data_IF_596800991509
#
_entry.id   IF_596800991509
#
_cell.length_a   1.000
_cell.length_b   1.000
_cell.length_c   1.000
_cell.angle_alpha   90.00
_cell.angle_beta   90.00
_cell.angle_gamma   90.00
#
_symmetry.space_group_name_H-M   'P 1'
#
loop_
_entity.id
_entity.type
_entity.pdbx_description
1 polymer ?
#
# COMPACT_ATOMS: atom_id res chain seq x y z
N UNK A 1 -0.82 24.65 7.31
CA UNK A 1 0.76 24.52 7.60
C UNK A 1 1.73 23.99 6.46
N UNK A 2 1.22 22.72 5.99
CA UNK A 2 1.97 22.35 4.51
C UNK A 2 2.01 23.64 3.07
N UNK A 3 0.79 24.38 3.26
CA UNK A 3 0.85 25.36 1.63
C UNK A 3 1.70 26.37 1.97
N UNK A 4 2.45 26.69 3.32
CA UNK A 4 3.11 27.76 3.16
C UNK A 4 4.77 27.62 2.74
N UNK A 5 4.95 25.93 2.55
CA UNK A 5 6.72 26.14 2.22
C UNK A 5 6.32 25.96 0.67
N UNK A 6 4.96 25.66 -0.37
CA UNK A 6 4.86 25.76 -1.74
C UNK A 6 5.37 24.75 -2.38
N UNK A 7 4.63 24.15 -3.22
CA UNK A 7 4.99 22.80 -3.83
C UNK A 7 5.99 22.54 -4.15
N UNK A 8 6.73 23.05 -5.06
CA UNK A 8 8.17 23.41 -4.71
C UNK A 8 9.21 22.76 -4.12
N UNK A 9 9.17 22.60 -2.61
CA UNK A 9 9.92 22.54 -1.97
C UNK A 9 9.45 21.13 -0.92
N UNK A 10 8.18 21.18 -0.92
CA UNK A 10 7.31 19.73 -0.44
C UNK A 10 6.83 18.82 -0.96
N UNK A 11 7.16 17.53 -0.55
CA UNK A 11 6.29 16.41 -0.93
C UNK A 11 5.09 16.11 0.20
N UNK A 12 3.87 16.10 -0.47
CA UNK A 12 3.01 15.41 0.76
C UNK A 12 2.23 14.25 -0.05
N UNK A 13 2.74 13.50 1.00
CA UNK A 13 2.04 11.66 0.73
C UNK A 13 1.38 11.26 1.54
N UNK A 14 0.08 10.81 1.28
CA UNK A 14 -0.65 10.20 2.29
C UNK A 14 -0.73 8.33 1.75
N UNK A 15 -0.40 7.65 3.05
CA UNK A 15 0.09 6.62 2.62
C UNK A 15 -0.76 5.70 3.69
N UNK A 16 -1.48 4.49 3.39
CA UNK A 16 -2.09 3.55 3.97
C UNK A 16 -1.53 2.37 4.17
N UNK A 17 -2.56 1.67 5.34
CA UNK A 17 -1.83 0.36 5.55
C UNK A 17 -1.59 -0.68 4.56
N UNK A 18 -0.60 -1.60 4.62
CA UNK A 18 -0.44 -2.86 3.96
C UNK A 18 -2.29 -3.52 3.72
N UNK A 19 -2.90 -4.00 2.92
CA UNK A 19 -4.09 -5.21 3.06
C UNK A 19 -3.79 -6.26 2.53
N UNK A 20 -4.30 -7.50 3.31
CA UNK A 20 -3.78 -8.41 2.28
C UNK A 20 -5.13 -8.72 1.74
N UNK A 21 -5.11 -9.41 0.07
CA UNK A 21 -5.99 -9.22 -0.67
C UNK A 21 -5.63 -10.80 -1.26
N UNK A 22 -6.98 -11.59 -0.89
CA UNK A 22 -7.33 -12.79 -1.41
C UNK A 22 -6.87 -13.27 -3.22
N UNK A 23 -5.93 -13.76 -3.65
CA UNK A 23 -5.99 -14.14 -4.93
C UNK A 23 -6.62 -15.47 -5.22
N UNK A 24 -7.97 -15.27 -6.03
CA UNK A 24 -9.14 -16.50 -6.46
C UNK A 24 -9.91 -16.91 -4.99
N UNK A 25 -10.92 -17.48 -5.46
CA UNK A 25 -11.65 -18.21 -4.17
C UNK A 25 -11.19 -19.27 -3.49
N UNK A 26 -10.88 -18.84 -2.33
CA UNK A 26 -10.98 -20.07 -1.54
C UNK A 26 -11.38 -21.67 -1.74
N UNK A 27 -10.98 -22.67 -2.37
CA UNK A 27 -11.14 -23.61 -2.51
C UNK A 27 -11.73 -23.72 -1.12
N UNK A 28 -13.06 -24.40 -0.84
CA UNK A 28 -13.48 -24.37 0.31
C UNK A 28 -13.08 -25.97 1.00
N UNK A 29 -12.17 -25.84 2.17
CA UNK A 29 -12.01 -26.53 2.87
C UNK A 29 -13.44 -27.11 3.64
N UNK A 30 -14.10 -27.43 2.82
CA UNK A 30 -15.39 -28.39 3.79
C UNK A 30 -15.82 -29.05 2.84
N UNK A 31 -15.16 -30.07 1.75
CA UNK A 31 -15.95 -31.57 1.96
C UNK A 31 -16.76 -32.00 3.34
N UNK A 32 -16.82 -31.34 4.34
CA UNK A 32 -17.14 -31.62 5.64
C UNK A 32 -18.43 -31.78 6.06
N UNK A 33 -19.49 -32.21 4.94
CA UNK A 33 -21.02 -33.17 4.98
C UNK A 33 -20.82 -34.13 4.49
N UNK A 34 -20.62 -35.25 5.10
CA UNK A 34 -21.54 -36.50 4.78
C UNK A 34 -22.38 -36.98 3.97
N UNK A 35 -22.46 -36.15 2.47
CA UNK A 35 -23.16 -36.52 1.56
C UNK A 35 -22.19 -37.42 0.91
N UNK A 36 -22.54 -39.11 1.47
CA UNK A 36 -22.19 -40.23 0.86
C UNK A 36 -22.63 -40.60 0.02
N UNK A 37 -21.58 -39.76 -1.70
CA UNK A 37 -20.94 -39.94 -2.98
C UNK A 37 -19.81 -39.72 -3.12
N UNK A 38 -19.10 -40.92 -3.06
CA UNK A 38 -17.67 -40.57 -3.42
C UNK A 38 -17.46 -40.14 -4.99
N UNK A 39 -17.32 -39.22 -4.73
CA UNK A 39 -17.14 -38.00 -6.22
C UNK A 39 -15.58 -37.85 -6.22
N UNK A 40 -14.47 -39.09 -6.57
CA UNK A 40 -13.48 -38.54 -6.46
C UNK A 40 -12.88 -37.81 -7.79
N UNK A 41 -13.09 -36.00 -7.34
CA UNK A 41 -12.33 -35.11 -8.43
C UNK A 41 -10.87 -35.44 -8.50
N UNK A 42 -10.30 -35.95 -9.07
CA UNK A 42 -8.87 -35.86 -9.45
C UNK A 42 -8.60 -34.46 -10.36
N UNK A 43 -8.59 -33.43 -9.72
CA UNK A 43 -8.07 -32.16 -10.57
C UNK A 43 -6.71 -32.48 -10.38
N UNK A 44 -6.12 -33.27 -11.94
CA UNK A 44 -4.94 -33.06 -12.11
C UNK A 44 -4.86 -32.58 -13.81
N UNK A 45 -4.61 -31.32 -13.76
CA UNK A 45 -3.93 -30.56 -14.92
C UNK A 45 -2.63 -31.17 -15.22
N UNK A 46 -2.20 -31.11 -16.14
CA UNK A 46 -0.88 -32.67 -16.96
C UNK A 46 0.14 -31.64 -16.63
N UNK A 47 0.80 -30.38 -16.47
CA UNK A 47 1.83 -29.59 -16.88
C UNK A 47 2.01 -28.31 -15.34
N UNK A 48 1.31 -28.46 -14.82
CA UNK A 48 1.36 -26.80 -13.64
C UNK A 48 0.94 -27.86 -12.12
N UNK A 49 2.29 -27.83 -11.83
CA UNK A 49 2.59 -28.18 -10.10
C UNK A 49 2.19 -26.48 -9.42
N UNK A 50 0.34 -26.18 -9.23
CA UNK A 50 -0.14 -25.52 -7.93
C UNK A 50 0.82 -25.64 -6.97
N UNK A 51 1.19 -24.58 -6.04
CA UNK A 51 0.87 -24.60 -5.14
C UNK A 51 -0.17 -24.76 -4.07
N UNK A 52 -0.47 -25.66 -3.70
CA UNK A 52 -2.19 -25.86 -2.85
C UNK A 52 -1.45 -25.26 -1.18
N UNK A 53 -0.93 -23.97 -1.33
CA UNK A 53 -0.79 -23.04 -0.28
C UNK A 53 -1.91 -22.44 -0.21
N UNK A 54 -2.23 -22.35 1.62
CA UNK A 54 -3.35 -21.57 2.16
C UNK A 54 -3.11 -20.06 1.84
N UNK A 55 -4.01 -19.88 0.72
CA UNK A 55 -4.35 -18.74 0.19
C UNK A 55 -3.35 -17.70 -0.12
N UNK A 56 -3.15 -18.06 -1.74
CA UNK A 56 -2.13 -16.36 -2.34
C UNK A 56 -2.64 -15.29 -2.04
N UNK A 57 -2.01 -14.63 -1.44
CA UNK A 57 -2.55 -13.51 -1.42
C UNK A 57 -1.72 -11.99 -1.88
N UNK A 58 -2.15 -11.10 -2.43
CA UNK A 58 -1.62 -9.67 -2.85
C UNK A 58 -1.45 -8.89 -1.66
N UNK A 59 -0.57 -8.18 -1.34
CA UNK A 59 -0.02 -7.10 -0.32
C UNK A 59 -0.16 -5.88 -1.34
N UNK A 60 -0.87 -5.35 -1.68
CA UNK A 60 -0.40 -3.62 -1.91
C UNK A 60 -0.45 -2.97 -1.10
N UNK A 61 0.60 -1.68 -1.50
CA UNK A 61 0.98 -0.82 -0.31
C UNK A 61 0.88 0.19 -1.28
N UNK A 62 -0.49 1.32 -0.79
CA UNK A 62 -0.79 2.40 -1.12
C UNK A 62 -0.25 3.83 -1.40
N UNK A 63 0.34 4.40 -1.88
CA UNK A 63 1.02 5.75 -1.76
C UNK A 63 0.39 7.01 -2.67
N UNK A 64 -0.57 8.08 -2.07
CA UNK A 64 -0.82 8.69 -2.96
C UNK A 64 -0.70 10.03 -2.69
N UNK A 65 0.16 10.43 -3.76
CA UNK A 65 0.80 12.31 -4.07
C UNK A 65 0.12 13.18 -3.43
N UNK A 66 0.19 13.85 -2.72
CA UNK A 66 -1.17 15.22 -2.60
C UNK A 66 -0.41 16.30 -3.90
N UNK A 67 -1.67 16.78 -4.56
CA UNK A 67 -0.89 17.63 -5.25
C UNK A 67 -0.95 19.37 -4.26
N UNK A 68 0.08 20.33 -4.18
CA UNK A 68 0.39 21.65 -3.48
C UNK A 68 -0.37 22.81 -4.50
N UNK A 69 -1.22 23.32 -4.27
CA UNK A 69 -1.24 24.66 -4.99
C UNK A 69 -0.52 25.71 -5.00
N UNK A 70 0.04 26.37 -5.93
CA UNK A 70 0.83 27.26 -5.76
C UNK A 70 0.24 29.06 -5.48
N UNK A 71 0.89 29.48 -5.03
CA UNK A 71 0.42 31.34 -4.52
C UNK A 71 -0.85 30.83 -3.39
N UNK A 72 -1.31 29.53 -3.08
CA UNK A 72 -2.70 29.22 -1.96
C UNK A 72 -1.93 29.57 -0.14
N UNK A 73 -0.73 30.01 0.12
CA UNK A 73 -0.34 29.85 1.26
C UNK A 73 -1.60 30.02 2.24
N UNK A 74 -1.41 29.40 3.51
CA UNK A 74 -1.56 29.31 4.71
C UNK A 74 -3.18 28.86 4.40
N UNK A 75 -4.31 28.26 3.13
CA UNK A 75 -4.75 28.33 2.84
C UNK A 75 -5.14 26.39 3.40
N UNK A 76 -6.23 25.93 3.84
CA UNK A 76 -6.21 24.49 4.18
C UNK A 76 -6.43 23.54 2.90
N UNK A 77 -7.02 24.34 2.07
CA UNK A 77 -7.52 23.82 0.64
C UNK A 77 -6.68 23.74 -0.61
N UNK A 78 -5.40 24.29 0.17
CA UNK A 78 -4.31 24.09 -1.01
C UNK A 78 -3.73 22.86 -1.41
N UNK A 79 -3.76 21.60 -0.53
CA UNK A 79 -3.52 20.42 -0.74
C UNK A 79 -4.56 19.64 -1.17
N UNK A 80 -4.80 19.22 -2.41
CA UNK A 80 -6.01 18.55 -3.08
C UNK A 80 -5.07 17.06 -3.63
N UNK A 81 -6.25 16.14 -3.26
CA UNK A 81 -6.03 14.48 -4.09
C UNK A 81 -5.91 14.45 -5.12
N UNK A 82 -5.28 15.26 -6.31
CA UNK A 82 -4.88 15.44 -7.87
C UNK A 82 -3.66 14.87 -8.20
N UNK A 83 -3.09 14.37 -7.23
CA UNK A 83 -1.54 13.89 -8.03
C UNK A 83 -1.87 11.96 -7.60
N UNK A 84 -0.72 11.75 -8.10
CA UNK A 84 -0.58 10.81 -8.55
C UNK A 84 -0.42 9.61 -7.86
N UNK A 85 -0.84 8.09 -7.93
CA UNK A 85 -1.14 7.29 -7.02
C UNK A 85 0.17 6.23 -7.25
N UNK A 86 0.82 6.07 -6.42
CA UNK A 86 1.65 4.80 -6.16
C UNK A 86 1.32 3.89 -5.92
N UNK A 87 0.96 2.28 -6.56
CA UNK A 87 0.81 1.17 -5.86
C UNK A 87 1.82 0.02 -5.85
N UNK A 88 2.42 -0.16 -5.01
CA UNK A 88 3.38 -1.88 -5.06
C UNK A 88 2.41 -2.68 -4.76
N UNK A 89 2.76 -3.93 -5.47
CA UNK A 89 2.12 -4.88 -5.31
C UNK A 89 3.14 -6.17 -5.01
N UNK A 90 2.99 -6.70 -3.94
CA UNK A 90 3.96 -7.77 -3.43
C UNK A 90 2.92 -8.94 -2.79
N UNK A 91 3.75 -10.38 -2.82
CA UNK A 91 3.32 -11.37 -2.80
C UNK A 91 3.11 -11.15 -0.68
N UNK A 92 1.75 -11.62 -0.25
CA UNK A 92 1.89 -12.02 0.64
C UNK A 92 2.67 -13.14 1.40
N UNK A 93 3.13 -13.70 0.67
CA UNK A 93 4.25 -14.35 1.44
C UNK A 93 5.71 -13.85 1.88
N UNK A 94 6.16 -12.50 1.24
CA UNK A 94 7.46 -12.01 1.46
C UNK A 94 6.79 -11.11 1.88
N UNK A 95 6.06 -10.41 1.99
CA UNK A 95 5.42 -9.15 2.51
C UNK A 95 4.73 -8.86 3.70
N UNK A 96 4.80 -7.75 4.87
CA UNK A 96 4.14 -7.45 5.67
C UNK A 96 4.30 -6.21 6.41
N UNK A 97 3.01 -5.52 6.59
CA UNK A 97 2.78 -4.46 7.03
C UNK A 97 3.86 -4.12 8.40
N UNK A 98 4.70 -3.66 7.92
CA UNK A 98 5.78 -3.34 8.66
C UNK A 98 6.62 -1.96 8.62
N UNK A 99 7.26 -1.24 10.01
CA UNK A 99 7.95 0.30 9.51
C UNK A 99 9.06 0.23 8.20
N UNK A 100 9.75 -1.11 8.30
CA UNK A 100 11.15 -1.24 7.33
C UNK A 100 10.47 -1.71 5.97
N UNK A 101 9.14 -1.94 5.77
CA UNK A 101 8.77 -2.39 4.16
C UNK A 101 8.01 -1.61 3.83
N UNK A 102 7.27 -0.59 4.55
CA UNK A 102 6.52 0.65 4.10
C UNK A 102 7.71 1.90 4.08
N UNK A 103 8.88 1.85 4.79
CA UNK A 103 10.15 2.20 4.05
C UNK A 103 11.02 1.95 2.82
N UNK A 104 10.83 1.11 2.28
CA UNK A 104 11.73 0.10 0.98
C UNK A 104 10.21 0.38 -0.21
N UNK A 105 8.86 0.46 0.19
CA UNK A 105 8.20 1.11 -0.86
C UNK A 105 8.63 2.35 -0.78
N UNK A 106 8.29 3.46 -0.10
CA UNK A 106 8.91 4.57 0.23
C UNK A 106 10.16 5.18 -1.17
N UNK A 107 10.90 4.19 -0.49
CA UNK A 107 12.41 4.48 -1.16
C UNK A 107 12.18 4.30 -2.96
N UNK A 108 11.37 3.15 -3.56
CA UNK A 108 10.95 3.31 -4.34
C UNK A 108 10.06 3.99 -5.43
N UNK A 109 9.32 4.57 -4.81
CA UNK A 109 8.49 5.70 -4.90
C UNK A 109 9.24 6.88 -5.35
N UNK A 110 10.55 6.86 -4.93
CA UNK A 110 11.27 8.20 -4.91
C UNK A 110 12.13 7.88 -6.05
N UNK A 111 12.58 6.90 -6.49
CA UNK A 111 13.39 6.58 -7.30
C UNK A 111 12.36 6.47 -9.02
N UNK A 112 11.49 5.89 -8.81
CA UNK A 112 10.08 5.88 -9.77
C UNK A 112 9.88 7.27 -10.63
N UNK A 113 11.01 7.18 -12.12
CA UNK A 113 10.85 7.81 -13.07
C UNK A 113 9.99 9.14 -13.16
N UNK A 114 8.34 8.62 -13.49
CA UNK A 114 7.33 8.70 -13.71
C UNK A 114 6.71 9.70 -12.78
N UNK A 115 7.51 9.63 -11.58
CA UNK A 115 6.89 10.82 -10.24
C UNK A 115 8.05 11.44 -10.08
N UNK A 116 8.94 12.02 -10.66
CA UNK A 116 10.21 12.66 -10.50
C UNK A 116 9.40 14.12 -10.80
N UNK A 117 8.42 14.71 -11.48
CA UNK A 117 7.96 16.16 -11.42
C UNK A 117 7.56 16.30 -9.87
N UNK A 118 6.86 15.47 -9.42
CA UNK A 118 6.20 15.14 -7.85
C UNK A 118 7.34 15.13 -6.77
N UNK A 119 8.45 14.40 -6.83
CA UNK A 119 9.01 13.97 -6.03
C UNK A 119 10.56 14.73 -5.35
N UNK A 120 10.81 15.41 -6.79
CA UNK A 120 12.32 16.19 -6.97
C UNK A 120 11.70 17.30 -7.90
N UNK A 121 13.38 18.11 -7.20
CA UNK A 121 13.63 19.63 -8.08
C UNK A 121 14.45 19.09 -8.76
N UNK A 122 15.18 19.69 -9.74
CA UNK A 122 16.19 19.84 -10.53
C UNK A 122 17.13 18.67 -10.09
N UNK A 123 16.20 17.61 -10.12
CA UNK A 123 17.05 15.76 -9.82
C UNK A 123 17.22 15.78 -8.46
N UNK A 124 17.08 16.78 -7.54
CA UNK A 124 17.34 16.33 -6.23
C UNK A 124 15.78 16.34 -5.31
N UNK A 125 15.97 15.22 -4.37
CA UNK A 125 14.73 14.94 -3.39
C UNK A 125 14.30 16.35 -2.96
N UNK A 126 12.97 16.77 -2.58
CA UNK A 126 11.97 17.63 -2.04
C UNK A 126 12.54 17.85 -0.39
N UNK A 127 13.20 19.07 -0.52
CA UNK A 127 13.55 19.39 1.15
C UNK A 127 12.68 19.55 2.09
N UNK A 128 11.37 19.19 1.92
CA UNK A 128 10.31 18.52 3.20
C UNK A 128 9.26 17.70 2.56
N UNK A 129 9.27 16.46 3.40
CA UNK A 129 8.89 15.12 2.80
C UNK A 129 7.54 15.21 4.02
N UNK A 130 6.13 15.24 3.91
CA UNK A 130 4.94 15.01 4.83
C UNK A 130 4.37 13.61 4.18
N UNK A 131 4.49 13.22 5.38
CA UNK A 131 3.79 11.40 4.92
C UNK A 131 2.25 11.65 6.40
N UNK A 132 1.23 11.22 5.64
CA UNK A 132 0.03 11.32 6.14
C UNK A 132 0.05 9.93 6.59
N UNK A 133 -0.44 8.90 7.49
CA UNK A 133 -0.31 7.88 7.84
C UNK A 133 -1.76 7.86 8.60
N UNK A 134 -2.46 6.98 7.48
CA UNK A 134 -3.31 6.51 8.49
C UNK A 134 -3.73 5.75 9.36
N UNK A 135 -3.25 6.04 11.01
CA UNK A 135 -3.21 5.07 12.04
C UNK A 135 -4.22 5.02 12.56
N UNK A 136 -4.99 3.54 12.75
CA UNK A 136 -6.66 3.40 13.37
C UNK A 136 -6.40 3.55 15.05
N UNK A 137 -7.22 3.64 15.81
CA UNK A 137 -7.25 4.25 17.57
C UNK A 137 -6.40 3.05 18.07
N UNK A 138 -6.29 1.49 17.32
CA UNK A 138 -5.32 0.69 17.78
C UNK A 138 -3.82 0.75 17.41
N UNK A 139 -3.82 1.90 16.74
CA UNK A 139 -2.23 1.82 16.27
C UNK A 139 -1.45 3.16 16.84
N UNK A 140 -2.37 3.87 17.72
CA UNK A 140 -1.72 5.37 18.15
C UNK A 140 -1.06 4.51 19.27
N UNK A 141 0.62 5.10 19.46
CA UNK A 141 1.38 4.64 20.51
C UNK A 141 1.00 5.55 21.76
N UNK A 142 0.20 6.47 21.50
CA UNK A 142 -0.45 6.87 22.77
C UNK A 142 -1.05 5.73 23.83
N UNK A 143 -1.73 4.59 23.27
CA UNK A 143 -2.69 3.36 23.85
C UNK A 143 -1.38 2.69 24.11
N UNK A 144 -1.49 1.92 25.50
CA UNK A 144 -1.09 1.06 26.26
C UNK A 144 -1.65 0.00 25.38
N UNK A 145 -1.33 -1.36 24.73
CA UNK A 145 -1.99 -2.68 23.98
C UNK A 145 -1.75 -3.60 25.53
N UNK A 146 -2.91 -3.54 25.71
CA UNK A 146 -4.03 -4.32 26.38
C UNK A 146 -3.30 -6.16 26.11
N UNK A 147 -1.88 -6.68 26.43
CA UNK A 147 -1.46 -8.12 26.59
C UNK A 147 -2.51 -9.23 27.05
#
# INVERSE_FOLDING_TARGET
MVSVLGPRNVLVVSQDDKVRIPLGLAAANKQDSPILMRLEYRVKLPDHNWVVAERHKLIPSVYAILNVEEDKYENSKAVTYLGPTFIRVCSGKHDSSTAYSHGKDFDELMVEEKLHDYTKIDGQPKSVIVILSDGGPNKNPRYKKTI
#
